data_IF_607522270573
#
_entry.id   IF_607522270573
#
_cell.length_a   1.000
_cell.length_b   1.000
_cell.length_c   1.000
_cell.angle_alpha   90.00
_cell.angle_beta   90.00
_cell.angle_gamma   90.00
#
_symmetry.space_group_name_H-M   'P 1'
#
loop_
_entity.id
_entity.type
_entity.pdbx_description
1 polymer ?
#
# COMPACT_ATOMS: atom_id res chain seq x y z
N UNK A 1 -3.39 30.63 16.58
CA UNK A 1 -5.20 30.22 16.84
C UNK A 1 -5.83 29.04 16.96
N UNK A 2 -5.30 28.34 17.56
CA UNK A 2 -6.34 26.59 17.85
C UNK A 2 -6.30 26.54 19.50
N UNK A 3 -6.12 27.18 20.03
CA UNK A 3 -6.25 27.12 21.33
C UNK A 3 -7.38 26.83 22.08
N UNK A 4 -8.55 28.38 21.36
CA UNK A 4 -9.74 28.70 21.99
C UNK A 4 -10.83 27.71 21.19
N UNK A 5 -10.86 26.85 20.58
CA UNK A 5 -11.41 25.60 20.01
C UNK A 5 -11.35 24.37 21.04
N UNK A 6 -10.42 23.96 21.60
CA UNK A 6 -10.22 23.02 22.79
C UNK A 6 -11.17 22.68 23.74
N UNK A 7 -11.68 24.14 24.26
CA UNK A 7 -12.90 24.20 25.50
C UNK A 7 -13.85 24.11 24.80
N UNK A 8 -14.74 24.16 23.89
CA UNK A 8 -15.58 23.50 23.56
C UNK A 8 -15.91 22.76 22.80
N UNK A 9 -14.55 22.24 22.35
CA UNK A 9 -14.96 20.88 21.95
C UNK A 9 -14.08 20.14 22.30
N UNK A 10 -15.47 18.44 22.29
CA UNK A 10 -14.97 17.15 23.25
C UNK A 10 -14.23 16.13 22.05
N UNK A 11 -13.43 16.03 22.01
CA UNK A 11 -12.30 15.20 20.91
C UNK A 11 -12.21 14.15 21.15
N UNK A 12 -12.99 13.51 22.64
CA UNK A 12 -13.11 11.79 22.39
C UNK A 12 -14.20 11.50 22.05
N UNK A 13 -15.29 12.54 22.58
CA UNK A 13 -16.42 12.28 21.68
C UNK A 13 -17.02 12.39 20.00
N UNK A 14 -15.74 13.00 19.46
CA UNK A 14 -15.73 13.08 18.16
C UNK A 14 -15.70 11.80 17.45
N UNK A 15 -14.45 11.18 18.09
CA UNK A 15 -13.43 9.61 17.95
C UNK A 15 -14.89 8.58 18.25
N UNK A 16 -15.82 9.18 19.28
CA UNK A 16 -16.41 8.12 20.06
C UNK A 16 -15.39 6.98 20.64
N UNK A 17 -14.29 7.71 21.40
CA UNK A 17 -13.83 6.59 22.07
C UNK A 17 -14.08 7.10 23.46
N UNK A 18 -13.31 6.47 24.73
CA UNK A 18 -13.46 6.99 26.05
C UNK A 18 -12.10 7.74 26.39
N UNK A 19 -11.99 8.21 27.48
CA UNK A 19 -11.08 9.37 27.69
C UNK A 19 -10.03 8.30 28.15
N UNK A 20 -10.14 7.34 28.39
CA UNK A 20 -8.69 6.08 28.73
C UNK A 20 -8.78 5.40 27.75
N UNK A 21 -9.29 5.37 26.59
CA UNK A 21 -8.82 4.79 24.95
C UNK A 21 -7.29 5.11 25.13
N UNK A 22 -6.65 3.63 24.73
CA UNK A 22 -5.14 4.00 24.12
C UNK A 22 -5.14 4.41 22.74
N UNK A 23 -3.97 4.56 22.43
CA UNK A 23 -3.11 5.36 21.22
C UNK A 23 -3.92 4.61 20.06
N UNK A 24 -3.96 3.08 20.19
CA UNK A 24 -4.06 2.32 18.92
C UNK A 24 -5.90 2.07 18.52
N UNK A 25 -6.73 2.16 20.09
CA UNK A 25 -7.98 2.74 19.74
C UNK A 25 -8.67 3.80 19.43
N UNK A 26 -7.67 4.96 19.62
CA UNK A 26 -7.63 6.52 18.96
C UNK A 26 -7.51 6.24 17.64
N UNK A 27 -6.51 5.92 16.67
CA UNK A 27 -6.01 5.38 15.88
C UNK A 27 -7.07 4.43 14.59
N UNK A 28 -7.66 3.61 15.29
CA UNK A 28 -8.77 2.23 14.89
C UNK A 28 -10.03 3.39 14.80
N UNK A 29 -10.54 4.13 15.66
CA UNK A 29 -11.35 5.09 15.77
C UNK A 29 -11.47 6.03 14.33
N UNK A 30 -10.22 7.12 14.56
CA UNK A 30 -10.16 7.76 13.17
C UNK A 30 -10.36 7.34 11.88
N UNK A 31 -9.49 5.77 11.62
CA UNK A 31 -9.67 5.21 10.57
C UNK A 31 -10.68 4.99 9.89
N UNK A 32 -11.68 4.10 11.02
CA UNK A 32 -13.28 3.93 10.61
C UNK A 32 -13.77 5.31 10.48
N UNK A 33 -13.70 6.44 10.98
CA UNK A 33 -14.32 7.74 10.36
C UNK A 33 -13.98 8.26 9.68
N UNK A 34 -12.66 8.63 9.24
CA UNK A 34 -11.82 9.31 8.13
C UNK A 34 -12.98 8.36 6.93
N UNK A 35 -12.79 7.28 6.61
CA UNK A 35 -13.29 6.22 5.79
C UNK A 35 -14.81 6.66 5.28
N UNK A 36 -15.42 6.48 6.57
CA UNK A 36 -16.95 6.98 6.23
C UNK A 36 -17.40 8.07 5.70
N UNK A 37 -16.28 9.35 5.70
CA UNK A 37 -16.34 10.64 5.50
C UNK A 37 -15.81 11.13 4.33
N UNK A 38 -15.06 10.40 4.03
CA UNK A 38 -14.15 10.90 3.08
C UNK A 38 -14.64 11.68 1.92
N UNK A 39 -14.30 12.91 1.36
CA UNK A 39 -14.81 13.81 0.27
C UNK A 39 -14.77 12.66 -0.53
N UNK A 40 -14.21 12.01 -1.51
CA UNK A 40 -14.12 11.55 -2.49
C UNK A 40 -15.50 10.32 -2.40
N UNK A 41 -15.88 9.64 -1.10
CA UNK A 41 -16.89 9.07 -1.27
C UNK A 41 -18.62 9.61 -0.65
N UNK A 42 -18.46 10.98 -0.57
CA UNK A 42 -19.17 12.03 -0.01
C UNK A 42 -19.05 13.41 -0.68
N UNK A 43 -19.13 13.25 -1.92
CA UNK A 43 -19.06 14.21 -2.66
C UNK A 43 -20.17 15.05 -2.68
N UNK A 44 -20.10 16.44 -2.46
CA UNK A 44 -21.16 17.75 -1.79
C UNK A 44 -22.13 17.81 -0.99
N UNK A 45 -21.39 16.45 0.02
CA UNK A 45 -22.21 16.58 1.52
C UNK A 45 -21.23 17.51 2.14
N UNK A 46 -21.81 18.74 2.51
CA UNK A 46 -20.95 19.67 3.55
C UNK A 46 -20.93 19.22 4.99
N UNK A 47 -22.14 18.60 5.11
CA UNK A 47 -22.00 17.77 6.74
C UNK A 47 -20.43 16.63 7.00
N UNK A 48 -20.81 16.04 5.86
CA UNK A 48 -19.62 15.12 5.96
C UNK A 48 -18.15 15.62 6.07
N UNK A 49 -18.09 16.94 5.17
CA UNK A 49 -16.90 17.45 5.28
C UNK A 49 -16.35 18.03 6.39
N UNK A 50 -17.31 18.84 7.20
CA UNK A 50 -17.55 19.37 8.28
C UNK A 50 -16.90 18.35 9.40
N UNK A 51 -17.57 17.22 9.24
CA UNK A 51 -17.57 15.72 9.91
C UNK A 51 -15.87 15.80 9.79
N UNK A 52 -15.62 15.46 8.65
CA UNK A 52 -14.34 14.82 8.59
C UNK A 52 -13.23 15.85 9.50
N UNK A 53 -13.17 17.48 8.93
CA UNK A 53 -12.67 18.23 9.75
C UNK A 53 -12.20 18.28 11.18
N UNK A 54 -13.74 17.83 12.04
CA UNK A 54 -13.98 17.62 13.15
C UNK A 54 -12.92 16.22 13.63
N UNK A 55 -13.01 15.41 12.67
CA UNK A 55 -12.58 14.58 13.28
C UNK A 55 -10.65 14.09 13.25
N UNK A 56 -10.35 14.69 12.21
CA UNK A 56 -9.07 14.94 11.88
C UNK A 56 -8.45 15.88 12.55
N UNK A 57 -8.89 16.64 12.88
CA UNK A 57 -8.50 17.84 14.60
C UNK A 57 -8.92 17.21 15.79
N UNK A 58 -9.29 16.33 16.20
CA UNK A 58 -9.42 15.66 17.32
C UNK A 58 -8.24 14.48 17.33
N UNK A 59 -7.94 14.04 16.11
CA UNK A 59 -6.92 12.69 15.92
C UNK A 59 -5.66 13.51 16.22
N UNK A 60 -5.68 14.60 15.49
CA UNK A 60 -3.89 15.01 15.52
C UNK A 60 -3.72 15.58 17.34
N UNK A 61 -4.80 15.86 18.16
CA UNK A 61 -4.58 16.18 19.15
C UNK A 61 -4.21 14.95 20.15
N UNK A 62 -5.44 14.15 19.97
CA UNK A 62 -5.30 12.91 20.72
C UNK A 62 -4.07 12.18 20.56
N UNK A 63 -3.40 12.13 19.39
CA UNK A 63 -2.93 11.00 18.64
C UNK A 63 -1.55 11.32 19.60
N UNK A 64 -1.09 12.45 19.53
CA UNK A 64 0.16 12.68 20.40
C UNK A 64 -0.08 12.33 21.89
N UNK A 65 1.01 12.17 22.69
CA UNK A 65 0.75 12.06 24.09
C UNK A 65 0.81 13.73 24.48
N UNK A 66 1.95 14.57 24.28
CA UNK A 66 2.00 15.57 24.98
C UNK A 66 1.12 16.38 24.61
N UNK A 67 0.34 16.63 23.42
CA UNK A 67 -0.72 17.87 23.04
C UNK A 67 -2.57 17.44 23.80
N UNK A 68 -2.09 15.78 24.16
CA UNK A 68 -2.93 15.25 24.72
C UNK A 68 -3.41 15.27 26.13
N UNK A 69 -2.12 15.34 27.05
CA UNK A 69 -1.82 15.70 28.12
C UNK A 69 -2.51 17.62 28.53
N UNK A 70 -2.28 18.06 27.10
CA UNK A 70 -2.35 19.49 27.02
C UNK A 70 -3.59 19.62 27.25
N UNK A 71 -4.58 19.17 26.35
CA UNK A 71 -6.05 19.32 26.30
C UNK A 71 -6.75 18.62 27.26
N UNK A 72 -6.38 17.61 27.92
CA UNK A 72 -7.11 16.40 29.25
C UNK A 72 -6.56 18.05 30.51
N UNK A 73 -5.54 18.62 30.10
CA UNK A 73 -5.56 19.67 31.45
C UNK A 73 -6.43 20.91 31.17
N UNK A 74 -6.58 21.36 29.81
CA UNK A 74 -7.54 22.13 29.86
C UNK A 74 -8.88 22.16 30.25
N UNK A 75 -9.34 20.60 29.73
CA UNK A 75 -10.64 20.44 30.30
C UNK A 75 -10.87 19.85 31.47
N UNK A 76 -9.88 20.06 32.49
CA UNK A 76 -10.20 19.94 33.79
C UNK A 76 -10.04 21.31 34.25
N UNK A 77 -9.60 22.23 33.90
CA UNK A 77 -9.47 23.56 34.14
C UNK A 77 -10.81 24.28 33.76
N UNK A 78 -11.22 24.27 32.30
CA UNK A 78 -12.39 24.70 31.77
C UNK A 78 -13.98 23.78 32.45
N UNK A 79 -14.03 22.40 33.05
CA UNK A 79 -15.16 21.68 34.02
C UNK A 79 -15.43 22.18 34.97
N UNK A 80 -14.99 22.78 35.94
CA UNK A 80 -14.70 23.52 37.25
C UNK A 80 -14.61 25.24 37.80
N UNK A 81 -14.39 26.08 37.28
CA UNK A 81 -14.09 26.63 37.98
C UNK A 81 -15.05 27.94 37.16
N UNK A 82 -16.02 28.12 38.00
CA UNK A 82 -16.94 29.46 38.29
C UNK A 82 -16.04 30.29 39.14
N UNK A 83 -15.27 31.12 38.76
CA UNK A 83 -14.70 31.90 39.41
C UNK A 83 -15.84 33.14 39.95
N UNK A 84 -16.57 32.44 41.14
CA UNK A 84 -17.18 33.56 41.95
C UNK A 84 -16.48 34.74 42.51
N UNK A 85 -16.69 35.79 41.42
CA UNK A 85 -15.70 37.10 41.95
C UNK A 85 -16.43 37.94 43.32
N UNK A 86 -15.82 37.59 44.28
CA UNK A 86 -15.95 38.44 45.61
C UNK A 86 -14.56 39.28 46.17
N UNK A 87 -15.08 40.53 45.30
CA UNK A 87 -14.06 41.51 46.45
C UNK A 87 -13.63 42.40 45.66
N UNK A 88 -14.11 43.51 45.64
CA UNK A 88 -14.24 44.97 44.99
C UNK A 88 -12.59 45.70 45.03
N UNK A 89 -13.08 46.39 43.68
CA UNK A 89 -11.85 47.30 43.17
C UNK A 89 -12.15 47.65 41.75
N UNK A 90 -12.67 48.76 41.33
CA UNK A 90 -12.67 49.70 40.25
C UNK A 90 -12.16 49.35 39.26
N UNK A 91 -12.51 49.68 38.09
CA UNK A 91 -11.61 49.94 36.39
C UNK A 91 -12.19 49.53 35.40
N UNK A 92 -13.05 50.09 34.49
CA UNK A 92 -13.59 49.46 33.30
C UNK A 92 -12.21 49.12 32.01
N UNK A 93 -11.83 48.35 31.74
CA UNK A 93 -11.35 47.99 30.22
C UNK A 93 -10.53 46.62 30.47
N UNK A 94 -10.77 45.97 29.54
CA UNK A 94 -9.73 44.71 29.26
C UNK A 94 -9.62 43.23 29.47
N UNK A 95 -9.70 42.57 28.24
CA UNK A 95 -9.93 41.37 28.43
C UNK A 95 -8.21 40.86 28.45
N UNK A 96 -7.95 40.88 29.80
CA UNK A 96 -6.27 40.44 29.69
C UNK A 96 -6.02 39.23 30.67
N UNK A 97 -7.35 38.59 31.26
CA UNK A 97 -6.83 38.17 32.53
C UNK A 97 -5.99 36.81 32.07
N UNK A 98 -6.17 35.93 30.64
CA UNK A 98 -5.98 34.95 30.33
C UNK A 98 -4.47 34.87 29.32
N UNK A 99 -4.18 35.95 28.61
CA UNK A 99 -3.01 35.66 28.14
C UNK A 99 -2.08 36.46 29.29
N UNK A 100 -1.96 36.89 30.14
CA UNK A 100 -0.90 37.12 31.12
C UNK A 100 -0.78 35.85 31.88
N UNK A 101 -1.74 34.69 32.31
CA UNK A 101 -1.60 33.69 33.33
C UNK A 101 -0.93 32.79 32.13
N UNK A 102 -1.20 32.35 30.65
CA UNK A 102 -0.76 31.62 29.93
C UNK A 102 0.92 32.19 29.62
N UNK A 103 0.90 33.46 29.37
CA UNK A 103 2.44 34.09 28.99
C UNK A 103 3.27 34.02 30.15
N UNK A 104 2.87 33.85 31.55
CA UNK A 104 3.55 33.45 32.81
C UNK A 104 3.94 32.42 32.99
N UNK A 105 3.33 31.05 32.66
CA UNK A 105 3.28 29.99 32.77
C UNK A 105 3.96 29.54 31.77
N UNK A 106 4.14 29.58 30.74
CA UNK A 106 4.94 29.50 29.65
C UNK A 106 6.21 29.68 29.12
N UNK A 107 6.06 31.33 29.66
CA UNK A 107 7.12 32.45 29.08
C UNK A 107 8.08 32.50 30.44
N UNK A 108 8.30 31.88 31.28
CA UNK A 108 9.42 32.09 32.80
C UNK A 108 10.02 30.76 32.49
N UNK A 109 9.74 29.91 31.93
CA UNK A 109 10.78 28.56 32.30
C UNK A 109 11.31 28.35 31.10
N UNK A 110 12.02 28.57 29.94
CA UNK A 110 12.92 28.75 28.84
C UNK A 110 13.73 29.60 28.63
N UNK A 111 14.75 29.44 29.46
CA UNK A 111 16.56 29.40 29.06
C UNK A 111 16.67 28.06 28.57
N UNK A 112 17.05 28.32 27.23
CA UNK A 112 17.05 27.19 25.96
C UNK A 112 16.92 26.27 25.84
N UNK A 113 16.15 25.91 24.79
CA UNK A 113 15.98 24.62 24.00
C UNK A 113 15.04 24.19 23.04
N UNK A 114 14.86 24.51 22.13
CA UNK A 114 14.10 23.98 20.99
C UNK A 114 12.74 24.13 20.36
N UNK A 115 12.31 24.91 19.66
CA UNK A 115 11.17 24.59 18.98
C UNK A 115 11.56 23.50 18.09
N UNK A 116 10.93 22.43 18.76
CA UNK A 116 11.12 21.18 17.75
C UNK A 116 9.67 21.42 16.20
N UNK A 117 10.48 21.51 15.42
CA UNK A 117 9.72 21.46 14.29
C UNK A 117 8.92 19.93 14.56
N UNK A 118 7.53 20.29 13.90
CA UNK A 118 7.00 19.37 13.63
C UNK A 118 7.83 18.43 12.80
N UNK A 119 7.86 16.70 13.37
CA UNK A 119 8.43 16.17 12.29
C UNK A 119 7.41 14.93 12.14
N UNK A 120 7.41 15.51 10.15
CA UNK A 120 6.12 14.43 9.80
C UNK A 120 6.62 13.40 9.37
N UNK A 121 6.59 12.28 11.00
CA UNK A 121 6.76 10.78 10.68
C UNK A 121 5.48 10.22 10.33
N UNK A 122 4.04 10.60 10.79
CA UNK A 122 3.24 9.61 10.60
C UNK A 122 2.07 9.63 10.22
N UNK A 123 1.69 11.20 9.23
CA UNK A 123 0.46 11.61 8.76
C UNK A 123 0.55 10.67 7.03
N UNK A 124 -0.47 10.21 6.53
CA UNK A 124 -0.93 10.16 5.68
C UNK A 124 -0.56 10.55 4.56
N UNK A 125 0.07 10.04 2.97
CA UNK A 125 0.75 11.31 2.13
C UNK A 125 -0.49 12.17 1.55
N UNK A 126 -1.60 12.31 1.49
CA UNK A 126 -2.71 12.49 1.50
C UNK A 126 -3.16 14.13 2.04
N UNK A 127 -2.52 14.19 3.10
CA UNK A 127 -2.57 15.05 3.80
C UNK A 127 -1.41 16.41 3.90
N UNK A 128 -0.14 15.77 2.89
CA UNK A 128 0.93 16.92 3.17
C UNK A 128 0.81 17.77 2.24
N UNK A 129 -0.15 18.00 1.09
CA UNK A 129 -0.48 18.79 0.01
C UNK A 129 -1.88 19.70 0.43
N UNK A 130 -2.97 19.43 1.54
CA UNK A 130 -3.35 20.41 2.44
C UNK A 130 -3.11 21.50 3.30
N UNK A 131 -1.77 20.93 3.85
CA UNK A 131 -0.95 21.99 5.24
C UNK A 131 -0.22 22.30 4.16
N UNK A 132 0.73 21.69 3.26
CA UNK A 132 1.60 22.47 2.69
C UNK A 132 1.58 23.83 1.91
N UNK A 133 0.52 24.11 1.44
CA UNK A 133 0.43 24.62 0.05
C UNK A 133 -0.60 26.05 0.43
N UNK A 134 -0.43 27.07 1.64
CA UNK A 134 -0.67 28.62 1.55
C UNK A 134 0.75 29.33 1.95
N UNK A 135 0.98 29.98 0.94
CA UNK A 135 1.93 30.96 0.79
C UNK A 135 1.31 32.16 1.52
N UNK A 136 1.98 33.07 2.59
CA UNK A 136 1.60 34.40 2.71
C UNK A 136 2.72 34.94 2.91
N UNK A 137 3.15 35.88 2.46
CA UNK A 137 4.81 36.61 1.89
C UNK A 137 4.71 37.24 3.10
N UNK A 138 6.20 38.30 3.06
CA UNK A 138 6.54 39.21 3.43
C UNK A 138 7.12 39.53 4.99
N UNK A 139 8.44 39.79 5.37
CA UNK A 139 9.35 40.21 5.93
C UNK A 139 10.67 39.57 6.52
N UNK A 140 11.34 40.58 5.42
CA UNK A 140 12.78 40.13 5.73
C UNK A 140 13.57 40.04 7.26
N UNK A 141 14.14 39.15 7.82
CA UNK A 141 15.29 39.31 8.63
C UNK A 141 16.69 39.31 8.33
N UNK A 142 17.76 39.81 7.88
CA UNK A 142 18.92 39.40 7.38
C UNK A 142 19.64 38.87 8.52
N UNK A 143 19.74 37.50 9.23
CA UNK A 143 20.48 37.12 10.55
C UNK A 143 20.00 36.03 10.37
N UNK A 144 19.82 34.80 9.53
CA UNK A 144 19.67 34.07 10.38
C UNK A 144 20.64 32.61 10.05
N UNK A 145 20.83 32.57 11.51
CA UNK A 145 22.52 31.24 11.43
C UNK A 145 21.50 30.18 11.03
N UNK A 146 21.68 29.83 9.74
CA UNK A 146 21.50 28.47 9.59
C UNK A 146 22.51 27.05 10.20
N UNK A 147 21.42 27.09 11.70
CA UNK A 147 22.20 25.36 11.81
C UNK A 147 22.21 24.59 10.89
N UNK A 148 22.92 24.28 9.51
CA UNK A 148 22.82 23.47 8.58
C UNK A 148 22.99 21.91 9.75
N UNK A 149 22.06 21.43 9.87
CA UNK A 149 21.73 20.10 10.26
C UNK A 149 22.37 18.98 9.35
N UNK A 150 23.27 18.16 9.73
CA UNK A 150 23.75 16.87 8.68
C UNK A 150 22.87 16.69 8.38
N UNK A 151 22.82 16.41 7.03
CA UNK A 151 21.75 16.17 5.93
C UNK A 151 22.19 14.43 5.51
N UNK A 152 21.68 13.80 5.22
CA UNK A 152 21.74 12.63 5.00
C UNK A 152 22.04 12.32 3.54
N UNK A 153 22.96 11.98 2.80
CA UNK A 153 22.87 12.26 1.08
C UNK A 153 21.89 11.49 0.73
N UNK A 154 21.41 12.07 -0.99
CA UNK A 154 20.61 11.47 -1.43
C UNK A 154 20.90 10.26 -1.95
N UNK A 155 19.76 9.53 -2.42
CA UNK A 155 19.36 8.85 -2.75
C UNK A 155 19.92 8.64 -3.81
N UNK A 156 20.06 7.18 -4.86
CA UNK A 156 20.33 6.73 -6.00
C UNK A 156 19.65 5.71 -6.25
N UNK A 157 19.08 5.53 -7.53
CA UNK A 157 18.22 4.89 -8.34
C UNK A 157 19.19 3.91 -9.39
N UNK A 158 19.08 2.30 -9.29
CA UNK A 158 18.97 1.80 -10.73
C UNK A 158 18.41 1.27 -10.95
N UNK A 159 18.77 0.74 -12.05
CA UNK A 159 17.61 -0.94 -12.57
C UNK A 159 18.59 -1.75 -13.24
N UNK A 160 17.96 -2.48 -13.22
CA UNK A 160 18.38 -4.33 -13.28
C UNK A 160 17.45 -5.43 -14.01
N UNK A 161 18.28 -6.07 -14.54
CA UNK A 161 17.37 -7.54 -15.59
C UNK A 161 17.57 -8.59 -14.78
N UNK A 162 16.89 -9.28 -14.40
CA UNK A 162 16.75 -10.72 -13.52
C UNK A 162 15.98 -11.44 -14.80
N UNK A 163 16.46 -12.86 -14.41
CA UNK A 163 15.64 -14.35 -15.14
C UNK A 163 14.67 -14.52 -14.72
N UNK A 164 13.37 -14.79 -14.67
CA UNK A 164 12.17 -15.46 -14.34
C UNK A 164 12.60 -16.19 -12.94
N UNK A 165 13.40 -17.52 -13.20
CA UNK A 165 14.04 -18.26 -12.07
C UNK A 165 14.63 -17.64 -10.54
N UNK A 166 15.52 -16.52 -11.26
CA UNK A 166 15.98 -15.29 -9.74
C UNK A 166 14.87 -14.59 -9.49
N UNK A 167 14.03 -14.19 -10.04
CA UNK A 167 12.94 -13.39 -9.22
C UNK A 167 12.15 -14.55 -8.47
N UNK A 168 11.98 -15.74 -8.49
CA UNK A 168 10.79 -17.10 -8.15
C UNK A 168 11.95 -17.17 -6.99
N UNK A 169 13.09 -17.75 -7.22
CA UNK A 169 13.84 -18.69 -5.99
C UNK A 169 14.88 -17.35 -5.15
N UNK A 170 14.07 -16.03 -5.59
CA UNK A 170 15.44 -15.05 -4.94
C UNK A 170 17.04 -15.19 -5.63
N UNK A 171 17.62 -14.18 -5.50
CA UNK A 171 19.01 -14.00 -6.25
C UNK A 171 19.80 -13.30 -5.97
N UNK A 172 20.99 -13.31 -6.10
CA UNK A 172 22.02 -11.99 -5.78
C UNK A 172 22.68 -11.33 -6.89
N UNK A 173 22.81 -10.17 -6.88
CA UNK A 173 23.25 -9.12 -8.36
C UNK A 173 24.29 -8.60 -8.04
N UNK A 174 25.24 -8.56 -8.84
CA UNK A 174 26.40 -6.98 -8.56
C UNK A 174 25.96 -6.29 -9.13
N UNK A 175 25.86 -5.20 -8.99
CA UNK A 175 26.05 -4.03 -9.79
C UNK A 175 27.28 -3.59 -9.91
N UNK A 176 27.63 -2.51 -10.49
CA UNK A 176 28.81 -1.75 -11.16
C UNK A 176 28.53 -0.72 -11.05
N UNK A 177 29.20 0.13 -10.20
CA UNK A 177 28.91 1.48 -9.69
C UNK A 177 29.96 2.04 -11.32
N UNK A 178 29.89 3.84 -11.39
CA UNK A 178 30.82 4.43 -12.25
C UNK A 178 32.23 4.56 -11.81
N UNK A 179 32.07 4.50 -10.65
CA UNK A 179 33.37 4.37 -9.93
C UNK A 179 34.42 2.82 -10.23
N UNK A 180 33.56 1.89 -10.74
CA UNK A 180 34.06 0.52 -10.98
C UNK A 180 34.08 -0.22 -9.26
N UNK A 181 33.40 0.18 -8.25
CA UNK A 181 32.94 -0.30 -7.01
C UNK A 181 31.60 -1.70 -7.43
N UNK A 182 31.94 -2.53 -6.99
CA UNK A 182 30.28 -3.55 -6.97
C UNK A 182 29.70 -3.82 -6.14
N UNK A 183 28.69 -3.39 -5.87
CA UNK A 183 27.99 -3.73 -4.93
C UNK A 183 26.65 -4.68 -5.44
N UNK A 184 27.03 -5.76 -4.21
CA UNK A 184 25.86 -6.63 -4.39
C UNK A 184 24.76 -6.58 -3.73
N UNK A 185 23.72 -6.79 -4.08
CA UNK A 185 22.52 -6.44 -4.09
C UNK A 185 21.60 -7.88 -3.73
N UNK A 186 21.14 -8.22 -2.91
CA UNK A 186 20.17 -9.45 -2.33
C UNK A 186 19.06 -9.21 -3.46
N UNK A 187 18.42 -9.93 -4.23
CA UNK A 187 16.82 -10.03 -4.84
C UNK A 187 16.31 -11.15 -3.74
N UNK A 188 15.43 -10.76 -2.68
CA UNK A 188 14.33 -11.78 -2.07
C UNK A 188 13.38 -12.42 -3.09
N UNK A 189 13.52 -13.47 -2.55
CA UNK A 189 12.60 -14.59 -3.65
C UNK A 189 10.94 -14.22 -3.47
N UNK A 190 10.75 -13.76 -4.84
CA UNK A 190 9.00 -14.04 -4.80
C UNK A 190 9.22 -12.42 -5.02
N UNK A 191 10.27 -11.99 -5.41
CA UNK A 191 10.03 -10.48 -5.98
C UNK A 191 9.33 -10.19 -7.52
N UNK A 192 8.34 -8.87 -7.64
CA UNK A 192 7.43 -8.53 -8.78
C UNK A 192 8.40 -7.88 -9.78
N UNK A 193 7.92 -7.77 -10.67
CA UNK A 193 8.04 -7.43 -11.93
C UNK A 193 8.57 -5.64 -11.87
N UNK A 194 9.01 -4.41 -11.79
CA UNK A 194 8.87 -3.67 -11.10
C UNK A 194 9.19 -3.23 -10.07
N UNK A 195 9.18 -3.90 -8.79
CA UNK A 195 9.20 -3.35 -7.55
C UNK A 195 10.76 -3.21 -7.37
N UNK A 196 11.32 -2.47 -6.31
CA UNK A 196 12.15 -1.92 -5.97
C UNK A 196 12.70 -2.46 -4.65
N UNK A 197 14.00 -2.94 -4.88
CA UNK A 197 14.86 -3.17 -4.02
C UNK A 197 15.56 -2.04 -2.86
N UNK A 198 15.65 -1.98 -1.91
CA UNK A 198 16.17 -0.55 -0.95
C UNK A 198 17.84 -1.23 -0.32
N UNK A 199 18.69 -0.83 -0.99
CA UNK A 199 20.17 -0.90 -0.11
C UNK A 199 20.35 0.24 0.76
N UNK A 200 20.68 -0.03 1.67
CA UNK A 200 20.86 0.89 2.89
C UNK A 200 22.46 1.23 2.54
N UNK A 201 22.54 2.61 2.79
CA UNK A 201 23.78 3.36 2.65
C UNK A 201 24.81 3.21 1.44
N UNK A 202 23.99 2.96 0.55
CA UNK A 202 24.72 2.91 -1.12
C UNK A 202 24.06 4.37 -1.84
N UNK A 203 23.71 5.09 -1.18
CA UNK A 203 23.50 6.23 -1.57
C UNK A 203 24.66 6.93 -1.63
N UNK A 204 24.28 8.33 -2.43
CA UNK A 204 25.12 9.76 -2.56
C UNK A 204 25.88 10.19 -1.02
N UNK A 205 27.30 10.23 -0.69
CA UNK A 205 27.35 10.80 0.47
C UNK A 205 27.25 12.02 1.00
N UNK A 206 26.63 12.12 2.59
CA UNK A 206 26.25 13.03 2.97
C UNK A 206 26.86 13.29 4.25
N UNK A 207 26.57 14.79 5.06
CA UNK A 207 27.43 14.64 6.19
C UNK A 207 26.61 13.90 7.26
N UNK A 208 25.36 13.65 7.37
CA UNK A 208 24.78 12.83 7.90
C UNK A 208 24.94 11.28 8.11
N UNK A 209 25.41 11.31 6.79
CA UNK A 209 25.47 9.60 6.43
C UNK A 209 25.49 9.41 4.85
N UNK A 210 25.66 8.31 3.93
CA UNK A 210 25.32 8.32 2.59
C UNK A 210 24.19 7.89 2.87
N UNK A 211 22.87 8.35 1.27
CA UNK A 211 21.72 7.96 1.21
C UNK A 211 21.82 6.51 0.94
N UNK A 212 20.77 5.98 0.35
CA UNK A 212 19.93 4.67 0.09
C UNK A 212 20.19 4.24 -1.84
N UNK A 213 20.75 3.15 -2.04
CA UNK A 213 20.43 2.76 -3.05
C UNK A 213 18.99 2.45 -3.89
N UNK A 214 17.74 2.59 -4.26
CA UNK A 214 17.05 1.77 -4.69
C UNK A 214 17.12 1.54 -6.20
N UNK A 215 16.89 -0.30 -6.34
CA UNK A 215 17.22 -0.86 -7.16
C UNK A 215 16.18 -1.56 -7.73
N UNK A 216 15.20 -0.78 -8.86
CA UNK A 216 14.31 -1.46 -9.95
C UNK A 216 14.26 -2.37 -10.60
N UNK A 217 13.86 -3.90 -10.28
CA UNK A 217 14.06 -5.07 -10.85
C UNK A 217 12.66 -5.18 -11.86
N UNK A 218 13.60 -5.40 -13.52
CA UNK A 218 12.92 -5.80 -14.17
C UNK A 218 12.80 -7.74 -14.19
N UNK A 219 12.16 -7.93 -14.52
CA UNK A 219 12.15 -9.48 -14.56
C UNK A 219 11.62 -10.17 -15.82
N UNK A 220 12.66 -10.78 -16.58
CA UNK A 220 12.45 -11.16 -18.25
C UNK A 220 11.44 -12.51 -17.71
N UNK A 221 10.93 -12.47 -18.76
CA UNK A 221 9.55 -13.46 -19.39
C UNK A 221 10.41 -14.79 -19.48
N UNK A 222 9.27 -15.81 -19.23
CA UNK A 222 9.72 -16.87 -19.21
C UNK A 222 8.91 -17.76 -20.80
N UNK A 223 9.41 -18.44 -21.13
CA UNK A 223 8.50 -18.92 -22.65
C UNK A 223 7.56 -19.56 -22.26
N UNK A 224 7.41 -20.50 -20.98
CA UNK A 224 6.43 -21.16 -20.94
C UNK A 224 5.61 -20.75 -19.57
N UNK A 225 6.30 -20.44 -18.41
CA UNK A 225 5.25 -19.92 -17.68
C UNK A 225 5.00 -18.56 -17.29
N UNK A 226 3.90 -17.93 -16.61
CA UNK A 226 3.30 -16.53 -16.85
C UNK A 226 3.36 -16.31 -15.25
N UNK A 227 3.45 -15.34 -14.65
CA UNK A 227 3.18 -15.28 -12.86
C UNK A 227 2.02 -14.83 -13.17
N UNK A 228 1.07 -14.61 -12.41
CA UNK A 228 -0.55 -14.21 -11.68
C UNK A 228 -0.44 -13.93 -10.54
N UNK A 229 0.10 -13.03 -9.93
CA UNK A 229 0.21 -12.69 -8.90
C UNK A 229 0.74 -13.65 -7.72
N UNK A 230 0.61 -14.60 -6.90
CA UNK A 230 1.54 -15.60 -6.53
C UNK A 230 1.18 -16.76 -7.12
N UNK A 231 0.44 -17.01 -8.01
CA UNK A 231 0.02 -18.13 -8.58
C UNK A 231 1.17 -18.48 -9.88
N UNK A 232 1.49 -19.34 -10.15
CA UNK A 232 2.23 -19.48 -11.75
C UNK A 232 1.13 -19.92 -13.38
N UNK A 233 1.20 -19.59 -14.33
CA UNK A 233 0.10 -20.10 -15.05
C UNK A 233 0.88 -20.93 -16.23
N UNK A 234 0.23 -21.83 -16.70
CA UNK A 234 1.15 -22.50 -17.69
C UNK A 234 0.28 -23.40 -18.72
N UNK A 235 0.26 -23.22 -20.07
CA UNK A 235 -0.87 -23.89 -20.84
C UNK A 235 0.02 -25.19 -21.41
N UNK A 236 -0.54 -25.78 -21.44
CA UNK A 236 -0.52 -27.70 -21.32
C UNK A 236 -1.31 -28.05 -22.76
N UNK A 237 -0.43 -28.06 -23.88
CA UNK A 237 -1.76 -29.01 -25.01
C UNK A 237 -1.81 -30.58 -24.77
N UNK A 238 -2.90 -30.95 -25.08
CA UNK A 238 -3.88 -32.25 -25.09
C UNK A 238 -4.34 -32.44 -25.92
N UNK A 239 -4.46 -33.35 -26.50
CA UNK A 239 -4.91 -33.99 -27.99
C UNK A 239 -6.77 -34.15 -27.42
N UNK A 240 -7.57 -34.33 -28.52
CA UNK A 240 -8.57 -34.45 -28.55
C UNK A 240 -9.13 -35.55 -27.37
N UNK A 241 -8.70 -36.70 -27.71
CA UNK A 241 -9.10 -37.49 -27.31
C UNK A 241 -8.76 -37.77 -25.96
N UNK A 242 -7.41 -36.82 -25.07
CA UNK A 242 -7.60 -36.88 -24.06
C UNK A 242 -8.44 -36.13 -22.94
N UNK A 243 -8.97 -35.02 -24.03
CA UNK A 243 -9.72 -33.91 -23.32
C UNK A 243 -11.27 -34.50 -23.30
N UNK A 244 -11.54 -35.78 -24.14
CA UNK A 244 -13.04 -35.77 -24.43
C UNK A 244 -13.32 -36.94 -23.96
N UNK A 245 -12.25 -38.10 -23.54
CA UNK A 245 -12.26 -39.18 -22.66
C UNK A 245 -11.60 -39.25 -20.99
N UNK A 246 -10.78 -37.99 -20.81
CA UNK A 246 -10.32 -37.63 -19.72
C UNK A 246 -8.99 -38.54 -19.60
N UNK A 247 -7.79 -38.02 -19.30
CA UNK A 247 -6.42 -38.60 -19.41
C UNK A 247 -5.60 -38.12 -17.59
N UNK A 248 -4.56 -38.61 -17.66
CA UNK A 248 -3.60 -38.37 -17.07
C UNK A 248 -2.21 -37.49 -18.03
N UNK A 249 -1.76 -36.37 -18.04
CA UNK A 249 -0.94 -35.79 -18.27
C UNK A 249 0.26 -35.64 -17.36
N UNK A 250 1.07 -35.23 -17.83
CA UNK A 250 2.22 -34.74 -16.98
C UNK A 250 2.70 -33.04 -17.14
N UNK A 251 2.75 -32.73 -16.52
CA UNK A 251 2.65 -31.40 -15.92
C UNK A 251 4.16 -30.63 -15.52
N UNK A 252 4.83 -29.97 -15.85
CA UNK A 252 5.93 -29.23 -15.63
C UNK A 252 5.64 -28.69 -14.43
N UNK A 253 6.65 -28.61 -13.70
CA UNK A 253 6.34 -27.61 -12.19
C UNK A 253 7.60 -26.00 -12.57
N UNK A 254 7.81 -25.87 -11.82
CA UNK A 254 8.69 -24.44 -11.22
C UNK A 254 10.11 -24.95 -11.25
N UNK A 255 10.11 -25.88 -10.30
CA UNK A 255 11.46 -26.78 -10.35
C UNK A 255 12.03 -28.11 -11.27
N UNK A 256 11.20 -27.67 -12.12
CA UNK A 256 12.00 -29.09 -14.07
C UNK A 256 11.16 -30.45 -13.26
N UNK A 257 10.72 -30.58 -11.94
CA UNK A 257 9.70 -31.75 -11.47
C UNK A 257 8.47 -31.75 -12.71
N UNK A 258 8.30 -33.04 -13.31
CA UNK A 258 7.05 -33.28 -13.84
C UNK A 258 5.85 -34.05 -12.74
N UNK A 259 4.86 -33.61 -12.77
CA UNK A 259 3.74 -33.80 -11.64
C UNK A 259 2.33 -34.21 -12.60
N UNK A 260 2.64 -35.23 -12.20
CA UNK A 260 0.90 -36.11 -12.72
C UNK A 260 0.04 -35.27 -12.64
N UNK A 261 -0.91 -35.09 -13.63
CA UNK A 261 -2.66 -34.63 -13.55
C UNK A 261 -3.14 -35.18 -14.01
N UNK A 262 -4.41 -35.24 -13.81
CA UNK A 262 -6.05 -35.65 -14.17
C UNK A 262 -6.76 -34.44 -15.01
N UNK A 263 -6.58 -34.79 -16.16
CA UNK A 263 -7.41 -33.93 -16.36
C UNK A 263 -9.03 -34.84 -16.72
N UNK A 264 -10.18 -34.30 -16.39
CA UNK A 264 -11.57 -34.79 -16.07
C UNK A 264 -12.03 -35.19 -17.79
N UNK A 265 -12.79 -36.32 -17.71
CA UNK A 265 -13.63 -36.18 -19.14
C UNK A 265 -14.12 -35.42 -19.61
N UNK A 266 -14.83 -34.63 -20.71
CA UNK A 266 -15.36 -33.79 -21.16
C UNK A 266 -14.75 -32.09 -20.97
N UNK A 267 -13.35 -32.50 -20.60
CA UNK A 267 -12.75 -30.63 -20.34
C UNK A 267 -12.52 -30.17 -21.69
N UNK A 268 -13.40 -28.76 -21.91
CA UNK A 268 -12.91 -27.72 -22.86
C UNK A 268 -11.59 -27.16 -22.81
N UNK A 269 -11.32 -26.62 -24.04
CA UNK A 269 -10.30 -26.30 -24.50
C UNK A 269 -10.46 -24.59 -23.68
N UNK A 270 -9.17 -23.93 -22.73
CA UNK A 270 -9.17 -23.36 -22.13
C UNK A 270 -9.51 -23.36 -20.97
N UNK A 271 -10.15 -24.65 -20.55
CA UNK A 271 -10.46 -24.88 -18.82
C UNK A 271 -9.13 -24.82 -18.08
N UNK A 272 -8.91 -23.93 -17.16
CA UNK A 272 -7.80 -24.24 -16.02
C UNK A 272 -8.02 -25.00 -14.67
N UNK A 273 -6.88 -25.85 -14.79
CA UNK A 273 -6.81 -26.77 -13.49
C UNK A 273 -6.09 -26.11 -12.68
N UNK A 274 -6.31 -26.60 -11.41
CA UNK A 274 -5.51 -26.25 -10.51
C UNK A 274 -4.28 -27.08 -9.66
N UNK A 275 -3.25 -26.79 -9.94
CA UNK A 275 -2.36 -27.75 -8.81
C UNK A 275 -1.64 -26.88 -7.64
N UNK A 276 -2.45 -27.58 -6.35
CA UNK A 276 -1.98 -26.60 -5.04
C UNK A 276 -0.33 -26.58 -4.48
N UNK A 277 -0.36 -25.35 -4.35
CA UNK A 277 1.04 -25.08 -3.29
C UNK A 277 2.32 -25.30 -4.53
N UNK A 278 1.79 -25.35 -5.79
CA UNK A 278 3.32 -25.48 -6.90
C UNK A 278 3.58 -23.82 -7.79
N UNK A 279 2.73 -22.94 -7.05
CA UNK A 279 3.33 -21.26 -7.34
C UNK A 279 4.38 -20.97 -6.49
N UNK A 280 4.36 -19.38 -6.84
CA UNK A 280 5.26 -19.09 -6.03
C UNK A 280 5.69 -19.05 -4.59
N UNK A 281 6.46 -19.49 -3.71
CA UNK A 281 6.72 -19.52 -2.50
C UNK A 281 7.13 -18.41 -2.12
N UNK A 282 6.20 -17.12 -1.24
CA UNK A 282 6.49 -16.14 -0.64
C UNK A 282 6.78 -16.36 1.19
N UNK A 283 7.12 -15.44 1.57
CA UNK A 283 7.55 -15.33 2.97
C UNK A 283 5.83 -15.77 3.76
N UNK A 284 5.23 -15.31 2.89
CA UNK A 284 3.61 -15.03 3.49
C UNK A 284 2.88 -16.27 3.15
N UNK A 285 3.14 -16.63 1.79
CA UNK A 285 2.12 -17.83 1.45
C UNK A 285 2.85 -18.59 0.33
N UNK A 286 2.26 -20.01 0.13
CA UNK A 286 2.51 -20.47 -1.12
C UNK A 286 1.68 -20.66 -2.46
N UNK A 287 1.78 -19.79 -3.58
CA UNK A 287 0.82 -19.42 -4.67
C UNK A 287 0.67 -20.85 -4.91
N UNK A 288 -0.45 -21.77 -6.34
CA UNK A 288 -0.55 -22.54 -7.23
C UNK A 288 -0.27 -22.15 -8.39
N UNK A 289 -0.06 -23.84 -9.02
CA UNK A 289 0.05 -23.62 -10.29
C UNK A 289 -1.07 -23.77 -11.41
N UNK A 290 -1.33 -23.03 -11.85
CA UNK A 290 -3.14 -22.89 -13.13
C UNK A 290 -2.66 -23.54 -13.81
N UNK A 291 -2.98 -24.47 -14.88
CA UNK A 291 -2.53 -25.09 -15.77
C UNK A 291 -3.97 -25.26 -16.49
N UNK A 292 -3.77 -24.59 -17.79
CA UNK A 292 -4.40 -23.96 -18.98
C UNK A 292 -4.33 -24.82 -19.61
N UNK A 293 -5.94 -25.73 -19.92
CA UNK A 293 -5.67 -26.80 -21.11
C UNK A 293 -5.71 -26.54 -22.35
N UNK A 294 -5.47 -26.90 -23.73
CA UNK A 294 -5.07 -26.32 -24.60
C UNK A 294 -5.16 -27.57 -25.47
N UNK A 295 -6.64 -27.60 -26.56
CA UNK A 295 -7.15 -29.05 -27.27
C UNK A 295 -5.72 -28.24 -28.24
N UNK A 296 -5.18 -29.11 -29.02
CA UNK A 296 -4.90 -29.50 -30.00
C UNK A 296 -5.22 -30.49 -31.46
N UNK A 297 -5.03 -30.02 -32.70
CA UNK A 297 -5.71 -30.71 -33.64
C UNK A 297 -4.31 -31.32 -34.57
N UNK A 298 -4.05 -32.66 -34.63
CA UNK A 298 -3.07 -32.88 -35.47
C UNK A 298 -3.27 -32.56 -36.63
N UNK A 299 -1.47 -31.91 -36.97
CA UNK A 299 -1.55 -31.39 -38.15
C UNK A 299 -1.84 -32.11 -40.15
N UNK A 300 -1.63 -33.61 -39.28
CA UNK A 300 -1.35 -34.58 -40.01
C UNK A 300 -2.06 -35.81 -39.61
N UNK A 301 -3.37 -36.12 -40.54
CA UNK A 301 -3.83 -37.57 -40.26
C UNK A 301 -3.56 -38.67 -41.45
N UNK A 302 -3.63 -40.23 -40.24
CA UNK A 302 -3.47 -41.13 -41.55
C UNK A 302 -4.80 -41.27 -42.00
N UNK A 303 -4.85 -42.41 -43.02
CA UNK A 303 -6.11 -42.85 -43.48
C UNK A 303 -7.17 -43.17 -42.40
N UNK A 304 -6.50 -43.95 -41.53
CA UNK A 304 -7.26 -44.48 -40.37
C UNK A 304 -7.82 -43.33 -39.75
N UNK A 305 -6.98 -42.37 -39.22
CA UNK A 305 -7.30 -41.70 -38.36
C UNK A 305 -8.16 -40.88 -38.60
N UNK A 306 -8.44 -40.11 -40.00
CA UNK A 306 -9.53 -39.29 -41.08
C UNK A 306 -10.81 -40.29 -40.99
N UNK A 307 -10.65 -41.48 -40.92
CA UNK A 307 -11.82 -42.57 -41.16
C UNK A 307 -12.67 -42.50 -39.81
N UNK A 308 -11.67 -42.48 -38.78
CA UNK A 308 -12.04 -42.61 -37.22
C UNK A 308 -12.83 -40.85 -37.13
N UNK A 309 -11.94 -39.71 -37.29
CA UNK A 309 -12.78 -38.00 -37.38
C UNK A 309 -13.88 -38.81 -37.91
N UNK A 310 -13.97 -38.73 -39.50
CA UNK A 310 -15.58 -39.00 -40.44
C UNK A 310 -16.52 -39.62 -39.66
N UNK A 311 -16.26 -40.78 -38.60
CA UNK A 311 -17.30 -41.89 -37.85
C UNK A 311 -17.72 -41.35 -36.77
N UNK A 312 -16.78 -40.01 -36.36
CA UNK A 312 -17.14 -39.15 -34.65
C UNK A 312 -17.92 -38.03 -35.03
N UNK A 313 -17.77 -37.32 -36.49
CA UNK A 313 -18.39 -36.64 -37.14
C UNK A 313 -19.78 -36.94 -37.17
N UNK A 314 -19.96 -38.20 -37.81
CA UNK A 314 -21.05 -38.64 -38.06
C UNK A 314 -22.06 -39.02 -36.64
N UNK A 315 -21.76 -39.14 -35.59
CA UNK A 315 -21.95 -39.25 -34.62
C UNK A 315 -22.18 -38.20 -33.74
N UNK A 316 -21.60 -37.21 -33.61
CA UNK A 316 -21.83 -35.77 -33.61
C UNK A 316 -22.77 -34.79 -34.31
N UNK A 317 -23.22 -35.16 -35.01
CA UNK A 317 -23.90 -34.27 -36.18
C UNK A 317 -24.81 -33.37 -35.50
N UNK A 318 -25.94 -33.37 -34.28
CA UNK A 318 -26.75 -32.92 -33.87
C UNK A 318 -25.86 -32.06 -32.72
N UNK A 319 -24.72 -32.17 -32.37
CA UNK A 319 -24.06 -31.02 -31.26
C UNK A 319 -23.72 -29.66 -32.75
N UNK A 320 -24.39 -28.65 -32.08
CA UNK A 320 -23.73 -27.12 -32.83
C UNK A 320 -22.89 -26.75 -31.45
N UNK A 321 -21.58 -26.31 -31.88
CA UNK A 321 -21.18 -25.92 -30.62
C UNK A 321 -21.05 -23.95 -31.13
N UNK A 322 -21.58 -23.22 -32.31
CA UNK A 322 -22.57 -22.47 -32.48
C UNK A 322 -23.62 -22.08 -32.36
N UNK A 323 -24.33 -23.07 -31.54
CA UNK A 323 -26.19 -22.26 -31.19
C UNK A 323 -25.94 -20.93 -30.29
N UNK A 324 -26.45 -20.28 -30.59
CA UNK A 324 -26.91 -19.01 -29.85
C UNK A 324 -25.81 -18.33 -29.81
N UNK A 325 -24.72 -18.23 -31.23
CA UNK A 325 -23.91 -17.22 -31.31
C UNK A 325 -23.97 -16.22 -31.70
N UNK A 326 -24.72 -16.41 -32.70
CA UNK A 326 -26.07 -15.06 -33.38
C UNK A 326 -26.95 -13.89 -32.72
N UNK A 327 -26.96 -14.58 -31.34
CA UNK A 327 -27.82 -14.13 -30.14
C UNK A 327 -27.11 -13.06 -29.71
N UNK A 328 -26.01 -13.85 -29.00
CA UNK A 328 -24.88 -13.40 -28.17
C UNK A 328 -24.30 -11.89 -29.00
N UNK A 329 -24.02 -11.86 -30.08
CA UNK A 329 -23.36 -11.49 -30.69
C UNK A 329 -24.37 -9.71 -31.30
N UNK A 330 -25.46 -9.57 -30.97
CA UNK A 330 -26.09 -8.66 -30.39
C UNK A 330 -25.63 -7.45 -29.45
N UNK A 331 -25.37 -6.30 -30.05
CA UNK A 331 -25.19 -5.00 -28.95
C UNK A 331 -26.64 -4.28 -28.74
#
# INVERSE_FOLDING_TARGET
MASQDWVDKDFYKILGVSKDASGDDIKKAYRKLARKHHPDQNQGAAASERTFKDVSEAYSVLSDPEERQQYDAIRAMGGGARFSAGGAGGGPGGSSGFEDVFGNLFGQGAGTRQRTGFSNGNLPPEFADLFGGGGMGGGGFPGGFQSTRPQKGADRTATTSISFAGAINGTTIGLREPSGEQIDVRIPAGIRDGQKVRVKGKGQPGQAGPGDLMVSVSVKEHPLFKRDGDNIRVHVPVSFPEAALGAEIQVPTLTGEMVTMRVPAGTPSGRTLRLKGRGVKTSKATGDLLVTVDVVVPQNLSKEAQAAVETFRAATKDADPRAGLAAKARL
#
